data_IF_521739197965
#
_entry.id   IF_521739197965
#
_cell.length_a   1.000
_cell.length_b   1.000
_cell.length_c   1.000
_cell.angle_alpha   90.00
_cell.angle_beta   90.00
_cell.angle_gamma   90.00
#
_symmetry.space_group_name_H-M   'P 1'
#
loop_
_entity.id
_entity.type
_entity.pdbx_description
1 polymer ?
#
# COMPACT_ATOMS: atom_id res chain seq x y z
N UNK A 1 -24.00 9.75 17.25
CA UNK A 1 -22.62 9.07 16.68
C UNK A 1 -22.40 9.18 14.88
N UNK A 2 -21.70 10.27 14.48
CA UNK A 2 -21.51 10.00 13.05
C UNK A 2 -20.62 9.04 12.45
N UNK A 3 -21.04 8.02 11.82
CA UNK A 3 -20.25 7.04 11.48
C UNK A 3 -19.31 7.41 10.44
N UNK A 4 -18.17 6.88 10.35
CA UNK A 4 -16.86 7.51 9.76
C UNK A 4 -17.26 7.26 8.26
N UNK A 5 -16.91 7.94 7.34
CA UNK A 5 -17.07 7.33 5.64
C UNK A 5 -16.21 6.79 5.41
N UNK A 6 -16.93 5.69 4.46
CA UNK A 6 -16.10 4.40 4.25
C UNK A 6 -16.88 3.21 5.29
N UNK A 7 -17.57 3.47 6.63
CA UNK A 7 -18.01 2.47 7.62
C UNK A 7 -18.99 1.86 7.02
N UNK A 8 -18.98 0.51 6.87
CA UNK A 8 -20.52 -0.34 6.48
C UNK A 8 -21.18 0.02 6.79
N UNK A 9 -22.31 0.42 6.16
CA UNK A 9 -23.79 0.37 6.26
C UNK A 9 -24.51 -0.38 7.30
N UNK A 10 -25.47 0.19 8.20
CA UNK A 10 -26.15 -0.91 9.15
C UNK A 10 -26.75 -1.63 7.99
N UNK A 11 -26.70 -3.07 8.27
CA UNK A 11 -27.45 -3.76 7.57
C UNK A 11 -27.44 -3.73 5.82
N UNK A 12 -25.88 -3.74 5.48
CA UNK A 12 -25.18 -3.75 4.31
C UNK A 12 -25.57 -5.51 3.77
N UNK A 13 -26.03 -5.29 2.53
CA UNK A 13 -26.02 -6.87 1.98
C UNK A 13 -25.41 -6.80 0.70
N UNK A 14 -25.20 -5.55 0.04
CA UNK A 14 -24.28 -6.01 -1.19
C UNK A 14 -23.26 -4.89 -1.16
N UNK A 15 -22.82 -4.67 0.15
CA UNK A 15 -21.18 -3.79 0.17
C UNK A 15 -21.68 -2.00 0.49
N UNK A 16 -22.35 -1.70 1.13
CA UNK A 16 -23.09 -0.22 1.03
C UNK A 16 -21.90 0.05 2.49
N UNK A 17 -21.37 1.37 1.97
CA UNK A 17 -20.96 1.93 2.90
C UNK A 17 -21.52 3.34 3.09
N UNK A 18 -20.98 4.15 4.64
CA UNK A 18 -21.37 5.70 4.96
C UNK A 18 -20.73 6.59 4.18
N UNK A 19 -21.16 7.29 3.49
CA UNK A 19 -20.83 8.72 2.18
C UNK A 19 -20.22 9.66 3.05
N UNK A 20 -19.79 10.81 2.87
CA UNK A 20 -18.94 11.75 3.57
C UNK A 20 -19.88 12.55 3.97
N UNK A 21 -21.03 12.66 3.64
CA UNK A 21 -22.67 13.32 4.00
C UNK A 21 -23.59 12.22 4.94
N UNK A 22 -23.01 11.35 5.38
CA UNK A 22 -23.91 10.47 5.90
C UNK A 22 -24.74 9.81 5.42
N UNK A 23 -25.05 9.64 4.28
CA UNK A 23 -26.06 8.75 3.63
C UNK A 23 -25.41 7.25 3.28
N UNK A 24 -25.92 6.29 2.45
CA UNK A 24 -25.93 4.96 2.30
C UNK A 24 -25.42 5.38 0.74
N UNK A 25 -24.24 4.89 0.28
CA UNK A 25 -23.66 4.90 -1.30
C UNK A 25 -22.58 3.35 -1.14
N UNK A 26 -22.11 3.61 -2.42
CA UNK A 26 -21.52 2.50 -2.94
C UNK A 26 -19.92 3.05 -2.95
N UNK A 27 -18.77 2.14 -2.46
CA UNK A 27 -17.30 2.73 -3.55
C UNK A 27 -17.46 2.19 -4.50
N UNK A 28 -16.67 3.17 -5.85
CA UNK A 28 -16.85 3.13 -7.35
C UNK A 28 -16.33 2.16 -7.58
N UNK A 29 -14.97 1.64 -7.05
CA UNK A 29 -14.54 0.05 -7.44
C UNK A 29 -15.65 -1.24 -6.88
N UNK A 30 -16.47 -1.16 -6.17
CA UNK A 30 -17.63 -1.96 -5.80
C UNK A 30 -19.25 -1.92 -6.35
N UNK A 31 -19.22 -0.74 -6.48
CA UNK A 31 -20.43 0.10 -7.73
C UNK A 31 -19.90 -1.10 -8.88
N UNK A 32 -18.48 -0.42 -9.00
CA UNK A 32 -18.14 -1.61 -11.03
C UNK A 32 -18.53 -2.82 -10.70
N UNK A 33 -18.39 -3.79 -10.02
CA UNK A 33 -18.29 -5.03 -9.20
C UNK A 33 -19.76 -5.49 -9.70
N UNK A 34 -20.77 -4.57 -8.96
CA UNK A 34 -22.49 -4.95 -8.98
C UNK A 34 -22.94 -4.49 -10.05
N UNK A 35 -22.19 -3.61 -10.77
CA UNK A 35 -22.69 -3.68 -12.20
C UNK A 35 -21.88 -4.65 -13.23
N UNK A 36 -21.03 -5.33 -12.91
CA UNK A 36 -20.24 -5.96 -13.63
C UNK A 36 -19.60 -5.20 -14.47
N UNK A 37 -19.20 -3.80 -14.68
CA UNK A 37 -18.50 -2.59 -15.66
C UNK A 37 -17.05 -2.79 -15.08
N UNK A 38 -16.21 -1.91 -15.77
CA UNK A 38 -14.83 -1.56 -15.21
C UNK A 38 -14.72 -0.79 -14.03
N UNK A 39 -13.81 -0.35 -13.15
CA UNK A 39 -13.44 0.28 -12.31
C UNK A 39 -13.88 2.32 -13.02
N UNK A 40 -12.79 1.91 -13.79
CA UNK A 40 -12.58 3.22 -15.10
C UNK A 40 -14.24 3.49 -15.25
N UNK A 41 -15.25 2.68 -15.82
CA UNK A 41 -16.75 3.32 -15.72
C UNK A 41 -17.57 3.31 -14.33
N UNK A 42 -17.07 3.03 -12.93
CA UNK A 42 -17.78 3.65 -12.20
C UNK A 42 -16.96 4.68 -11.59
N UNK A 43 -15.94 5.05 -12.16
CA UNK A 43 -15.38 6.87 -11.56
C UNK A 43 -15.53 7.25 -13.11
N UNK A 44 -15.95 7.40 -14.03
CA UNK A 44 -16.52 8.33 -14.84
C UNK A 44 -17.98 8.44 -15.01
N UNK A 45 -18.54 7.40 -14.35
CA UNK A 45 -20.15 7.44 -13.77
C UNK A 45 -20.56 8.58 -12.56
N UNK A 46 -19.41 8.63 -11.79
CA UNK A 46 -19.35 9.30 -10.37
C UNK A 46 -19.01 10.98 -10.64
N UNK A 47 -17.96 10.80 -12.01
CA UNK A 47 -17.78 12.17 -11.85
C UNK A 47 -18.92 13.33 -13.33
N UNK A 48 -19.63 12.15 -14.12
CA UNK A 48 -20.75 12.34 -15.05
C UNK A 48 -21.70 13.23 -14.32
N UNK A 49 -22.01 14.31 -13.62
CA UNK A 49 -22.68 14.92 -12.82
C UNK A 49 -24.18 15.30 -12.93
N UNK A 50 -24.92 14.37 -13.48
CA UNK A 50 -26.10 13.61 -14.14
C UNK A 50 -26.76 12.14 -14.10
N UNK A 51 -25.91 11.05 -14.14
CA UNK A 51 -26.43 10.02 -13.79
C UNK A 51 -27.10 9.31 -13.04
N UNK A 52 -25.69 9.57 -11.95
CA UNK A 52 -25.84 9.04 -10.39
C UNK A 52 -24.94 10.24 -9.45
N UNK A 53 -26.03 10.76 -8.38
CA UNK A 53 -24.99 11.24 -6.96
C UNK A 53 -24.11 10.62 -6.74
N UNK A 54 -22.53 11.57 -6.95
CA UNK A 54 -21.61 10.91 -6.14
C UNK A 54 -20.74 11.96 -5.24
N UNK A 55 -19.89 11.49 -4.30
CA UNK A 55 -19.30 12.15 -3.52
C UNK A 55 -17.82 11.95 -3.36
N UNK A 56 -17.15 12.75 -2.93
CA UNK A 56 -15.29 12.91 -3.10
C UNK A 56 -15.29 12.26 -1.66
N UNK A 57 -14.48 11.26 -1.01
CA UNK A 57 -14.52 11.31 0.75
C UNK A 57 -12.79 10.32 0.62
N UNK A 58 -12.72 10.37 2.03
CA UNK A 58 -11.72 9.68 2.76
C UNK A 58 -11.78 8.42 3.30
N UNK A 59 -11.42 7.31 2.64
CA UNK A 59 -11.81 6.07 3.46
C UNK A 59 -10.81 6.31 4.87
N UNK A 60 -11.03 5.75 5.78
CA UNK A 60 -9.92 5.42 6.80
C UNK A 60 -9.68 4.47 7.03
N UNK A 61 -8.60 3.87 6.77
CA UNK A 61 -7.74 2.92 7.25
C UNK A 61 -6.94 2.83 5.38
N UNK A 62 -7.09 2.87 4.42
CA UNK A 62 -6.53 2.56 3.30
C UNK A 62 -5.76 3.58 3.23
N UNK A 63 -4.50 3.34 2.51
CA UNK A 63 -3.38 3.69 2.43
C UNK A 63 -3.43 4.28 0.68
N UNK A 64 -4.28 5.28 0.23
CA UNK A 64 -4.62 5.88 -0.65
C UNK A 64 -5.24 7.27 -1.24
N UNK A 65 -5.54 8.03 -2.07
CA UNK A 65 -5.96 9.34 -2.12
C UNK A 65 -7.56 9.15 -2.13
N UNK A 66 -8.12 10.49 -2.41
CA UNK A 66 -10.06 10.14 -2.34
C UNK A 66 -10.46 9.49 -3.30
N UNK A 67 -11.52 8.49 -2.28
CA UNK A 67 -12.48 7.61 -2.72
C UNK A 67 -13.34 8.60 -3.25
N UNK A 68 -14.56 7.40 -4.54
CA UNK A 68 -16.19 8.24 -5.04
C UNK A 68 -16.85 7.42 -4.64
N UNK A 69 -17.73 7.73 -3.82
CA UNK A 69 -19.28 6.99 -3.04
C UNK A 69 -19.77 7.29 -4.12
N UNK A 70 -20.68 6.37 -5.02
CA UNK A 70 -22.17 6.64 -5.34
C UNK A 70 -23.06 6.73 -4.33
N UNK A 71 -23.84 7.74 -4.40
CA UNK A 71 -25.17 7.70 -3.40
C UNK A 71 -26.03 5.89 -3.82
N UNK A 72 -26.54 5.48 -2.87
CA UNK A 72 -27.10 4.25 -3.31
C UNK A 72 -28.16 4.47 -3.64
N UNK A 73 -29.28 5.18 -3.26
CA UNK A 73 -30.68 5.40 -4.38
C UNK A 73 -30.52 5.95 -5.43
N UNK A 74 -29.51 6.76 -6.01
CA UNK A 74 -29.21 6.89 -6.83
C UNK A 74 -28.79 6.15 -8.60
N UNK A 75 -27.74 5.51 -7.58
CA UNK A 75 -27.42 4.27 -8.23
C UNK A 75 -27.88 3.21 -8.39
N UNK A 76 -29.13 2.50 -7.70
CA UNK A 76 -29.68 1.42 -7.47
C UNK A 76 -30.95 1.85 -8.64
N UNK A 77 -31.36 3.30 -8.69
CA UNK A 77 -32.16 3.50 -9.86
C UNK A 77 -32.09 3.71 -10.94
N UNK A 78 -30.43 4.00 -11.35
CA UNK A 78 -29.50 3.77 -12.66
C UNK A 78 -29.69 2.59 -12.90
N UNK A 79 -29.79 1.77 -11.85
CA UNK A 79 -28.90 0.39 -12.46
C UNK A 79 -30.66 0.01 -12.73
N UNK A 80 -31.34 0.08 -12.35
CA UNK A 80 -32.73 -0.82 -12.11
C UNK A 80 -33.02 0.16 -13.51
N UNK A 81 -33.40 1.24 -14.22
CA UNK A 81 -33.56 1.72 -15.44
C UNK A 81 -32.90 1.03 -16.41
N UNK A 82 -31.96 0.66 -16.27
CA UNK A 82 -31.38 -0.51 -17.26
C UNK A 82 -31.13 -1.93 -17.26
N UNK A 83 -32.45 -2.48 -16.06
CA UNK A 83 -32.41 -3.70 -15.57
C UNK A 83 -31.53 -4.92 -15.17
N UNK A 84 -30.41 -3.66 -14.63
CA UNK A 84 -29.20 -4.72 -14.17
C UNK A 84 -29.54 -4.11 -12.51
N UNK A 85 -30.07 -4.04 -12.01
CA UNK A 85 -30.80 -4.21 -10.47
C UNK A 85 -31.86 -5.22 -10.21
N UNK A 86 -32.07 -5.78 -9.17
CA UNK A 86 -31.15 -6.34 -8.36
C UNK A 86 -29.79 -7.15 -8.86
N UNK A 87 -28.71 -6.83 -8.62
CA UNK A 87 -27.30 -8.12 -8.77
C UNK A 87 -27.56 -8.87 -8.56
N UNK A 88 -27.49 -10.13 -9.49
CA UNK A 88 -27.54 -11.68 -9.32
C UNK A 88 -26.87 -12.08 -7.78
N UNK A 89 -27.28 -12.79 -7.70
CA UNK A 89 -27.08 -13.09 -5.55
C UNK A 89 -25.53 -13.86 -5.49
N UNK A 90 -24.88 -13.89 -6.62
CA UNK A 90 -23.41 -14.16 -6.32
C UNK A 90 -22.55 -13.51 -6.09
N UNK A 91 -22.70 -12.46 -6.12
CA UNK A 91 -22.19 -10.62 -6.15
C UNK A 91 -22.31 -10.15 -4.48
N UNK A 92 -22.94 -11.23 -3.56
CA UNK A 92 -22.94 -10.90 -2.45
C UNK A 92 -22.10 -11.89 -0.99
N UNK A 93 -20.94 -11.68 -1.24
CA UNK A 93 -20.30 -11.93 0.59
C UNK A 93 -19.04 -12.84 0.63
N UNK A 94 -18.90 -14.25 -0.37
CA UNK A 94 -18.21 -15.19 0.27
C UNK A 94 -16.56 -15.34 -0.57
N UNK A 95 -17.02 -15.14 -2.36
CA UNK A 95 -16.09 -16.43 -2.94
C UNK A 95 -15.50 -14.79 -3.48
N UNK A 96 -15.71 -13.69 -3.33
CA UNK A 96 -14.88 -12.84 -4.37
C UNK A 96 -14.19 -12.36 -2.97
N UNK A 97 -14.59 -12.19 -2.04
CA UNK A 97 -13.12 -11.56 -0.51
C UNK A 97 -12.09 -12.92 -0.17
N UNK A 98 -12.08 -13.96 -0.43
CA UNK A 98 -11.19 -15.16 -0.38
C UNK A 98 -10.62 -14.71 -1.78
N UNK A 99 -11.10 -14.30 -2.78
CA UNK A 99 -10.21 -14.00 -4.33
C UNK A 99 -9.38 -13.04 -3.87
N UNK A 100 -10.17 -11.76 -3.71
CA UNK A 100 -9.40 -10.34 -3.77
C UNK A 100 -8.06 -10.27 -2.64
N UNK A 101 -8.58 -10.89 -1.38
CA UNK A 101 -7.98 -11.13 0.07
C UNK A 101 -6.53 -12.19 -0.69
N UNK A 102 -6.96 -13.06 -1.28
CA UNK A 102 -5.71 -13.99 -2.13
C UNK A 102 -4.75 -13.26 -2.80
N UNK A 103 -5.27 -12.20 -3.82
CA UNK A 103 -4.67 -11.52 -4.66
C UNK A 103 -3.86 -10.32 -4.07
N UNK A 104 -4.67 -9.72 -3.22
CA UNK A 104 -4.47 -8.91 -1.73
C UNK A 104 -2.89 -9.08 -1.10
N UNK A 105 -3.21 -10.22 -0.88
CA UNK A 105 -2.02 -10.81 0.10
C UNK A 105 -1.17 -11.28 -1.03
N UNK A 106 -1.25 -12.04 -2.01
CA UNK A 106 -0.58 -12.27 -3.52
C UNK A 106 0.62 -11.15 -3.43
N UNK A 107 -0.21 -10.09 -3.89
CA UNK A 107 0.59 -8.75 -4.07
C UNK A 107 1.63 -8.29 -3.21
N UNK A 108 0.88 -8.37 -1.63
CA UNK A 108 1.68 -7.67 -0.47
C UNK A 108 2.69 -8.55 -0.17
N UNK A 109 2.74 -9.52 -0.54
CA UNK A 109 4.13 -11.12 -0.20
C UNK A 109 4.84 -10.91 -1.06
N UNK A 110 4.42 -10.27 -2.67
CA UNK A 110 5.55 -9.86 -3.34
C UNK A 110 5.98 -8.57 -3.28
N UNK A 111 5.65 -7.33 -2.93
CA UNK A 111 6.05 -6.24 -2.28
C UNK A 111 6.60 -6.22 -1.11
N UNK A 112 6.31 -7.21 -0.22
CA UNK A 112 7.61 -7.68 0.91
C UNK A 112 8.06 -8.54 0.47
N UNK A 113 8.11 -9.84 -0.11
CA UNK A 113 9.69 -10.46 -0.70
C UNK A 113 10.52 -9.29 -1.19
N UNK A 114 10.25 -8.30 -2.37
CA UNK A 114 11.17 -7.05 -2.51
C UNK A 114 11.69 -6.39 -1.91
N UNK A 115 11.13 -6.05 -1.03
CA UNK A 115 11.57 -5.19 0.14
C UNK A 115 12.46 -6.09 1.03
N UNK A 116 12.11 -7.23 1.36
CA UNK A 116 13.20 -8.10 2.41
C UNK A 116 14.70 -8.28 1.42
N UNK A 117 14.38 -8.84 0.13
CA UNK A 117 15.21 -8.97 -1.05
C UNK A 117 16.42 -7.47 -0.77
N UNK A 118 16.05 -6.37 -1.09
CA UNK A 118 16.57 -4.47 -0.97
C UNK A 118 17.16 -4.65 0.49
N UNK A 119 16.62 -5.04 1.54
CA UNK A 119 16.69 -4.46 2.83
C UNK A 119 18.24 -5.79 3.14
N UNK A 120 18.06 -7.26 2.88
CA UNK A 120 19.20 -7.80 2.63
C UNK A 120 19.95 -7.13 2.18
N UNK A 121 20.11 -6.72 0.94
CA UNK A 121 21.42 -6.41 -0.19
C UNK A 121 22.13 -4.93 0.20
N UNK A 122 21.04 -3.93 1.23
CA UNK A 122 21.44 -3.25 1.61
C UNK A 122 22.27 -3.65 3.27
N UNK A 123 21.65 -4.58 3.85
CA UNK A 123 22.35 -5.21 4.97
C UNK A 123 24.09 -5.81 4.87
N UNK A 124 23.76 -6.40 3.58
CA UNK A 124 25.32 -6.93 3.08
C UNK A 124 26.30 -6.35 2.58
N UNK A 125 25.75 -5.59 2.11
CA UNK A 125 26.42 -4.00 1.64
C UNK A 125 27.21 -2.91 2.92
N UNK A 126 26.12 -2.74 3.80
CA UNK A 126 26.50 -1.98 4.93
C UNK A 126 27.37 -2.89 5.41
N UNK A 127 27.04 -4.19 6.12
CA UNK A 127 28.08 -5.10 6.72
C UNK A 127 29.65 -4.92 5.80
N UNK A 128 29.64 -5.45 4.58
CA UNK A 128 31.06 -5.26 3.76
C UNK A 128 31.79 -4.14 4.16
N UNK A 129 30.82 -2.96 4.46
CA UNK A 129 31.74 -1.37 4.58
C UNK A 129 32.31 -1.10 5.37
N UNK A 130 31.43 -1.61 6.77
CA UNK A 130 31.55 -2.11 8.17
C UNK A 130 32.83 -2.74 8.66
N UNK A 131 33.07 -3.95 7.90
CA UNK A 131 34.39 -4.76 7.57
C UNK A 131 35.46 -4.06 7.20
N UNK A 132 35.45 -3.24 6.09
CA UNK A 132 36.74 -2.45 5.19
C UNK A 132 36.79 -1.24 6.45
N UNK A 133 36.24 -0.86 7.04
CA UNK A 133 36.36 0.21 7.98
C UNK A 133 37.27 -0.49 8.78
N UNK A 134 36.44 -1.58 9.42
CA UNK A 134 37.68 -2.40 10.72
C UNK A 134 39.00 -2.50 10.25
N UNK A 135 39.08 -3.40 9.04
CA UNK A 135 39.91 -3.99 8.46
C UNK A 135 41.46 -2.16 8.32
N UNK A 136 40.63 -0.87 7.87
CA UNK A 136 41.31 -0.25 8.11
C UNK A 136 41.59 0.76 9.50
N UNK A 137 40.77 0.82 9.94
CA UNK A 137 41.50 0.91 11.56
C UNK A 137 42.20 0.09 11.96
N UNK A 138 42.51 -1.20 12.12
CA UNK A 138 43.29 -2.17 12.29
C UNK A 138 44.84 -1.56 11.65
N UNK A 139 44.90 -1.48 10.24
CA UNK A 139 46.20 -0.86 9.71
C UNK A 139 46.54 0.24 10.12
N UNK A 140 45.43 1.28 10.29
CA UNK A 140 46.22 2.68 11.02
C UNK A 140 46.46 2.61 12.42
N UNK A 141 46.17 1.43 13.48
CA UNK A 141 46.20 1.52 14.49
C UNK A 141 47.73 0.29 14.76
N UNK A 142 48.29 -0.55 13.76
CA UNK A 142 49.25 -1.29 13.67
C UNK A 142 50.43 -0.14 13.14
N UNK A 143 50.05 0.73 11.86
CA UNK A 143 51.20 1.96 11.88
C UNK A 143 51.21 2.50 13.22
N UNK A 144 50.35 3.18 13.40
CA UNK A 144 50.34 3.97 14.79
C UNK A 144 51.19 3.36 15.84
N UNK A 145 51.02 2.25 16.05
CA UNK A 145 52.11 1.35 17.26
C UNK A 145 53.33 0.60 16.51
N UNK A 146 53.78 1.18 15.35
CA UNK A 146 55.32 1.37 14.78
C UNK A 146 56.03 2.16 15.08
N UNK A 147 57.01 2.07 16.37
CA UNK A 147 58.03 3.19 16.43
C UNK A 147 58.63 3.78 15.55
N UNK A 148 59.40 5.22 15.52
CA UNK A 148 59.52 5.32 13.96
C UNK A 148 60.89 4.78 14.69
N UNK A 149 61.95 4.28 13.27
CA UNK A 149 62.73 3.14 13.65
C UNK A 149 64.08 4.60 13.80
N UNK A 150 64.43 4.22 15.20
CA UNK A 150 65.34 5.40 16.15
C UNK A 150 66.90 4.55 15.13
N UNK A 151 67.12 5.65 14.13
CA UNK A 151 68.13 5.32 13.69
C UNK A 151 69.82 4.50 14.66
N UNK A 152 69.94 3.48 13.95
CA UNK A 152 71.13 2.80 14.80
C UNK A 152 72.35 3.73 14.25
N UNK A 153 72.97 4.11 14.80
CA UNK A 153 73.98 4.40 15.60
C UNK A 153 75.16 3.63 15.38
N UNK A 154 75.95 3.76 14.58
CA UNK A 154 77.00 2.82 14.03
C UNK A 154 78.02 3.23 14.67
N UNK A 155 78.92 1.18 15.26
CA UNK A 155 79.88 1.12 16.20
C UNK A 155 80.90 2.06 16.16
N UNK A 156 81.35 2.44 16.78
CA UNK A 156 82.93 2.87 16.91
C UNK A 156 84.03 1.66 17.08
N UNK A 157 84.67 1.62 15.88
CA UNK A 157 85.71 0.73 15.97
C UNK A 157 86.66 1.31 16.13
N UNK A 158 87.56 1.03 17.01
CA UNK A 158 88.28 1.21 17.84
C UNK A 158 89.82 1.99 17.55
N UNK A 159 90.03 2.59 18.69
CA UNK A 159 92.28 2.76 18.82
C UNK A 159 92.42 3.10 20.21
#
# INVERSE_FOLDING_TARGET
MTLAPGTPWPDAKYGEVVSPSGQRAYLAPHAAELARRSARWATDLARVDNAVRAEQGHVIGRQGGKAWFLLAEDFERYLGDQNAWPPPAHSAGEASDLEHLAQLQGVDLEAARREIAELKAEVARLTGINNQLLEQVIVLAQIAKTPPHSGSRPPASGA
#
